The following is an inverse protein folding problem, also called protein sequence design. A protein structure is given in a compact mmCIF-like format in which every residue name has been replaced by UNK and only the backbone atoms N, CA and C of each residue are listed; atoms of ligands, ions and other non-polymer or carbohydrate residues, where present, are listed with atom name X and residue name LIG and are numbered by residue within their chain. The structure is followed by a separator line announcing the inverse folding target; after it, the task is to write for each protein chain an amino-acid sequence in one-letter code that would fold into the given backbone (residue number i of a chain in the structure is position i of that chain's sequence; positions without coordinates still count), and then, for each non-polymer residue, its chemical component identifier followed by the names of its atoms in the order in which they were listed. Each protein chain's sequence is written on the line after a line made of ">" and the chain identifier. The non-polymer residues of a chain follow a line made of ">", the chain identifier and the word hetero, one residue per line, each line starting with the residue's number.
data_IF_344061300079
#
_entry.id   IF_344061300079
#
_cell.length_a   1.000
_cell.length_b   1.000
_cell.length_c   1.000
_cell.angle_alpha   90.00
_cell.angle_beta   90.00
_cell.angle_gamma   90.00
#
_symmetry.space_group_name_H-M   'P 1'
#
loop_
_entity.id
_entity.type
_entity.pdbx_description
1 polymer ?
#
# COMPACT_ATOMS: atom_id res chain seq x y z
N UNK A 1 -11.14 -3.24 10.81
CA UNK A 1 -11.83 -3.84 9.60
C UNK A 1 -13.38 -5.07 10.07
N UNK A 2 -13.04 -5.10 11.50
CA UNK A 2 -14.35 -5.94 12.13
C UNK A 2 -16.02 -4.96 12.17
N UNK A 3 -15.04 -3.49 12.66
CA UNK A 3 -16.19 -2.41 12.90
C UNK A 3 -17.04 -1.91 11.10
N UNK A 4 -16.07 -1.91 10.16
CA UNK A 4 -16.60 -1.82 8.78
C UNK A 4 -17.64 -2.80 8.41
N UNK A 5 -17.02 -4.02 8.43
CA UNK A 5 -18.33 -5.43 8.08
C UNK A 5 -19.32 -5.36 8.87
N UNK A 6 -19.00 -5.22 9.83
CA UNK A 6 -20.14 -4.62 10.77
C UNK A 6 -21.48 -4.02 10.35
N UNK A 7 -20.89 -2.62 10.05
CA UNK A 7 -21.29 -1.32 9.42
C UNK A 7 -22.38 -1.43 8.37
N UNK A 8 -21.45 -2.04 7.31
CA UNK A 8 -21.89 -2.41 6.41
C UNK A 8 -23.23 -3.64 6.19
N UNK A 9 -23.26 -4.50 6.81
CA UNK A 9 -23.93 -5.67 6.93
C UNK A 9 -25.34 -4.88 7.45
N UNK A 10 -25.65 -4.27 8.42
CA UNK A 10 -26.30 -3.45 9.24
C UNK A 10 -27.64 -2.73 8.16
N UNK A 11 -26.65 -2.48 7.73
CA UNK A 11 -27.08 -0.73 6.44
C UNK A 11 -27.77 -2.00 5.03
N UNK A 12 -27.40 -3.28 5.19
CA UNK A 12 -28.21 -3.69 4.01
C UNK A 12 -29.15 -4.94 4.64
N UNK A 13 -29.11 -4.42 6.34
CA UNK A 13 -30.39 -5.78 6.91
C UNK A 13 -29.78 -6.98 6.92
N UNK A 14 -28.39 -7.19 6.43
CA UNK A 14 -27.97 -8.12 6.46
C UNK A 14 -26.78 -9.30 8.36
N UNK A 15 -26.66 -9.91 8.15
CA UNK A 15 -25.76 -10.27 9.27
C UNK A 15 -24.46 -10.22 8.83
N UNK A 16 -23.62 -9.73 9.76
CA UNK A 16 -22.40 -9.52 8.66
C UNK A 16 -21.40 -11.26 9.06
N UNK A 17 -20.99 -11.48 7.73
CA UNK A 17 -20.24 -13.03 8.12
C UNK A 17 -19.15 -12.86 7.68
N UNK A 18 -18.00 -13.03 8.61
CA UNK A 18 -16.73 -12.91 7.74
C UNK A 18 -16.69 -14.26 6.78
N UNK A 19 -16.20 -13.69 5.32
CA UNK A 19 -15.65 -14.45 4.60
C UNK A 19 -14.25 -14.35 4.70
N UNK A 20 -13.08 -15.15 4.60
CA UNK A 20 -11.65 -15.37 4.13
C UNK A 20 -11.42 -14.90 2.37
N UNK A 21 -11.01 -13.82 2.16
CA UNK A 21 -10.84 -13.39 1.21
C UNK A 21 -9.11 -13.89 0.91
N UNK A 22 -9.28 -14.51 -0.19
CA UNK A 22 -8.20 -15.20 -0.58
C UNK A 22 -6.60 -14.66 -1.54
N UNK A 23 -7.63 -13.21 -1.94
CA UNK A 23 -6.53 -11.96 -2.59
C UNK A 23 -5.76 -11.33 -1.27
N UNK A 24 -6.22 -10.87 -0.36
CA UNK A 24 -6.02 -10.20 0.82
C UNK A 24 -4.81 -11.23 1.57
N UNK A 25 -5.19 -12.54 1.70
CA UNK A 25 -4.01 -13.73 2.40
C UNK A 25 -2.96 -13.44 1.52
N UNK A 26 -3.23 -13.77 0.09
CA UNK A 26 -1.89 -13.93 -0.71
C UNK A 26 -1.00 -12.65 -0.92
N UNK A 27 -1.68 -11.37 -0.94
CA UNK A 27 -0.67 -10.27 -0.60
C UNK A 27 -0.27 -10.13 0.62
N UNK A 28 -0.92 -10.66 1.79
CA UNK A 28 -0.02 -10.41 3.27
C UNK A 28 0.89 -11.71 3.37
N UNK A 29 0.71 -13.07 2.58
CA UNK A 29 1.77 -13.97 2.66
C UNK A 29 3.16 -13.24 1.48
N UNK A 30 2.51 -12.71 0.66
CA UNK A 30 3.97 -12.05 -0.69
C UNK A 30 4.82 -10.77 0.19
N UNK A 31 3.53 -10.41 1.65
CA UNK A 31 4.74 -9.05 2.35
C UNK A 31 5.14 -9.75 3.06
N UNK A 32 5.08 -11.10 3.83
CA UNK A 32 5.68 -11.38 4.89
C UNK A 32 7.11 -12.07 4.01
N UNK A 33 6.64 -12.63 3.22
CA UNK A 33 8.03 -13.51 2.07
C UNK A 33 9.47 -12.04 1.91
N UNK A 34 8.66 -11.02 1.26
CA UNK A 34 9.42 -9.60 0.91
C UNK A 34 10.00 -9.55 2.39
N UNK A 35 9.27 -9.39 3.35
CA UNK A 35 10.12 -8.95 4.66
C UNK A 35 10.92 -9.87 5.34
N UNK A 36 11.12 -10.89 5.19
CA UNK A 36 11.91 -11.92 5.16
C UNK A 36 13.44 -12.11 3.98
N UNK A 37 12.89 -11.94 3.14
CA UNK A 37 14.30 -11.45 1.77
C UNK A 37 15.08 -10.87 2.04
N UNK A 38 14.19 -9.68 2.67
CA UNK A 38 14.88 -8.17 2.84
C UNK A 38 15.23 -7.48 4.10
N UNK A 39 15.13 -8.85 5.21
CA UNK A 39 15.61 -8.48 6.61
C UNK A 39 17.04 -8.15 6.84
N UNK A 40 17.42 -7.00 7.38
CA UNK A 40 18.75 -6.57 7.67
C UNK A 40 19.44 -5.81 6.65
N UNK A 41 18.62 -5.91 5.27
CA UNK A 41 19.17 -5.29 4.34
C UNK A 41 19.25 -3.69 4.06
N UNK A 42 19.44 -2.99 3.18
CA UNK A 42 19.21 -1.26 3.02
C UNK A 42 17.74 -1.48 2.36
N UNK A 43 17.23 -2.56 1.17
CA UNK A 43 15.79 -2.48 0.60
C UNK A 43 15.11 -2.80 1.37
N UNK A 44 14.97 -3.27 2.70
CA UNK A 44 13.84 -3.24 3.27
C UNK A 44 12.50 -2.06 3.35
N UNK A 45 13.36 -1.14 3.49
CA UNK A 45 11.67 -0.27 3.85
C UNK A 45 11.55 0.15 2.29
N UNK A 46 11.98 -0.16 1.45
CA UNK A 46 11.37 0.20 -0.47
C UNK A 46 10.73 -0.97 -0.47
N UNK A 47 11.10 -2.30 -0.39
CA UNK A 47 10.49 -3.03 -0.58
C UNK A 47 9.14 -3.22 0.45
N UNK A 48 8.94 -3.11 1.68
CA UNK A 48 7.79 -3.33 2.41
C UNK A 48 6.71 -1.86 1.70
N UNK A 49 7.84 -0.73 1.27
CA UNK A 49 6.65 0.37 1.13
C UNK A 49 6.02 -0.26 -0.41
N UNK A 50 6.47 -1.14 -1.49
CA UNK A 50 6.14 -1.55 -2.38
C UNK A 50 4.59 -2.93 -1.95
N UNK A 51 4.97 -3.24 -1.06
CA UNK A 51 3.93 -4.62 -0.49
C UNK A 51 3.38 -4.16 -0.24
N UNK A 52 3.22 -2.76 0.48
CA UNK A 52 2.08 -1.77 1.22
C UNK A 52 1.27 -1.69 0.20
N UNK A 53 1.98 -0.73 -0.66
CA UNK A 53 1.09 -0.51 -2.27
C UNK A 53 -0.04 -1.02 -2.63
N UNK A 54 0.64 -2.15 -3.11
CA UNK A 54 0.04 -3.85 -3.49
C UNK A 54 -1.56 -3.78 -2.93
N UNK A 55 -1.46 -4.07 -1.44
CA UNK A 55 -2.73 -3.93 -0.51
C UNK A 55 -3.29 -2.95 -0.82
N UNK A 56 -3.11 -1.68 -0.81
CA UNK A 56 -3.66 -0.27 -0.56
C UNK A 56 -4.43 -0.44 -2.12
N UNK A 57 -3.81 -0.93 -2.62
CA UNK A 57 -4.70 -0.62 -4.68
C UNK A 57 -5.84 -1.68 -4.67
N UNK A 58 -5.47 -3.37 -4.04
CA UNK A 58 -6.84 -3.80 -3.98
C UNK A 58 -7.77 -3.44 -3.32
N UNK A 59 -7.50 -2.95 -2.39
CA UNK A 59 -8.69 -2.21 -1.47
C UNK A 59 -8.88 -1.24 -2.09
N UNK A 60 -8.68 0.26 -2.99
CA UNK A 60 -9.12 0.72 -3.43
C UNK A 60 -10.23 0.31 -4.60
N UNK A 61 -9.41 -0.69 -5.38
CA UNK A 61 -10.07 -1.05 -6.10
C UNK A 61 -11.55 -2.06 -6.17
N UNK A 62 -11.51 -2.47 -4.93
CA UNK A 62 -12.20 -3.28 -4.06
C UNK A 62 -13.62 -2.20 -3.50
N UNK A 63 -13.46 -1.31 -2.83
CA UNK A 63 -13.99 -0.35 -2.61
C UNK A 63 -14.63 0.85 -3.89
N UNK A 64 -13.73 1.02 -4.54
CA UNK A 64 -14.44 1.92 -5.56
C UNK A 64 -15.78 0.97 -6.59
N UNK A 65 -15.64 -0.57 -6.45
CA UNK A 65 -16.69 -1.21 -7.31
C UNK A 65 -17.33 -1.49 -5.73
N UNK A 66 -17.24 -1.08 -5.32
CA UNK A 66 -18.53 -1.46 -3.77
C UNK A 66 -19.08 -0.40 -3.81
N UNK A 67 -18.37 0.79 -3.46
CA UNK A 67 -19.14 2.43 -3.57
C UNK A 67 -20.38 2.95 -4.74
N UNK A 68 -19.93 2.30 -6.23
CA UNK A 68 -20.55 2.11 -7.53
C UNK A 68 -21.50 1.77 -7.15
N UNK A 69 -21.36 0.02 -6.98
CA UNK A 69 -22.86 -0.38 -6.74
C UNK A 69 -23.51 -0.42 -5.54
N UNK A 70 -23.22 0.13 -4.72
CA UNK A 70 -23.95 1.20 -3.12
C UNK A 70 -24.65 2.50 -3.77
N UNK A 71 -24.67 3.04 -4.77
CA UNK A 71 -24.95 4.44 -5.17
C UNK A 71 -26.60 3.39 -6.15
N UNK A 72 -25.95 2.49 -7.16
CA UNK A 72 -26.60 1.65 -7.54
C UNK A 72 -27.84 1.49 -7.74
N UNK A 73 -27.82 1.24 -6.20
CA UNK A 73 -29.07 0.12 -5.39
C UNK A 73 -29.68 1.68 -4.50
N UNK A 74 -29.00 2.29 -4.89
CA UNK A 74 -29.83 4.04 -4.32
C UNK A 74 -29.58 3.24 -2.49
N UNK A 75 -28.68 2.88 -1.74
CA UNK A 75 -28.22 3.21 -0.52
C UNK A 75 -27.36 3.80 0.00
N UNK A 76 -27.87 5.52 0.23
CA UNK A 76 -26.68 6.16 0.19
C UNK A 76 -25.70 6.18 1.49
N UNK A 77 -25.93 5.45 2.57
CA UNK A 77 -25.38 4.99 3.78
C UNK A 77 -24.71 4.54 3.60
N UNK A 78 -25.03 3.55 2.89
CA UNK A 78 -23.46 2.48 2.37
C UNK A 78 -22.38 3.28 1.91
N UNK A 79 -23.26 3.70 0.42
CA UNK A 79 -21.72 4.36 -0.31
C UNK A 79 -21.12 5.57 0.19
N UNK A 80 -21.92 6.10 1.24
CA UNK A 80 -21.10 7.34 1.90
C UNK A 80 -19.91 6.57 3.29
N UNK A 81 -20.28 5.29 3.96
CA UNK A 81 -19.42 4.86 4.48
C UNK A 81 -18.20 4.30 3.73
N UNK A 82 -18.70 3.54 2.61
CA UNK A 82 -17.38 2.89 1.69
C UNK A 82 -17.15 4.03 1.12
N UNK A 83 -17.36 5.57 0.99
CA UNK A 83 -16.27 6.48 0.46
C UNK A 83 -15.02 7.15 1.40
N UNK A 84 -15.24 7.02 2.58
CA UNK A 84 -14.83 7.71 3.61
C UNK A 84 -13.97 6.41 3.53
N UNK A 85 -13.96 4.83 3.41
CA UNK A 85 -12.42 4.06 4.11
C UNK A 85 -11.86 4.28 2.54
N UNK A 86 -12.70 4.25 0.94
CA UNK A 86 -12.01 4.99 0.03
C UNK A 86 -10.86 5.51 -0.10
N UNK A 87 -11.24 6.66 0.41
CA UNK A 87 -10.85 7.90 0.96
C UNK A 87 -9.56 7.91 1.64
N UNK A 88 -9.54 7.11 2.94
CA UNK A 88 -8.48 6.60 4.20
C UNK A 88 -7.41 5.47 3.30
N UNK A 89 -7.99 4.50 2.37
CA UNK A 89 -6.74 3.86 1.57
C UNK A 89 -5.90 4.65 0.48
N UNK A 90 -6.85 5.95 -0.33
CA UNK A 90 -6.40 6.70 -0.91
C UNK A 90 -5.03 7.70 -0.05
N UNK A 91 -5.43 8.01 0.88
CA UNK A 91 -4.65 8.39 1.47
C UNK A 91 -3.30 7.79 2.31
N UNK A 92 -3.27 6.39 2.57
CA UNK A 92 -2.75 5.54 2.69
C UNK A 92 -1.43 5.45 1.98
N UNK A 93 -2.22 5.09 0.89
CA UNK A 93 -1.35 4.96 -0.94
C UNK A 93 -0.37 5.85 -0.80
N UNK A 94 -0.80 7.40 -1.20
CA UNK A 94 -0.01 8.58 -1.10
C UNK A 94 0.91 8.50 -0.07
N UNK A 95 0.70 8.53 1.58
CA UNK A 95 1.24 8.38 2.38
C UNK A 95 2.77 7.13 2.16
N UNK A 96 2.60 6.27 1.58
CA UNK A 96 3.26 5.16 1.19
C UNK A 96 4.44 6.10 0.32
N UNK A 97 3.72 6.82 -1.46
CA UNK A 97 4.75 6.86 -1.89
C UNK A 97 5.54 8.27 -1.40
N UNK A 98 5.17 9.30 -0.53
CA UNK A 98 5.75 9.69 -0.05
C UNK A 98 6.73 9.58 1.05
N UNK A 99 6.69 8.39 2.35
CA UNK A 99 8.10 7.95 2.32
C UNK A 99 8.68 7.47 1.20
N UNK A 100 8.01 6.53 0.05
CA UNK A 100 9.63 6.16 -0.60
C UNK A 100 10.57 7.02 -1.16
N UNK A 101 9.90 8.52 -1.42
CA UNK A 101 10.46 9.90 -2.09
C UNK A 101 10.87 10.37 -1.36
N UNK A 102 10.38 10.73 0.39
CA UNK A 102 11.53 11.04 1.47
C UNK A 102 12.77 10.56 1.48
N UNK A 103 13.06 9.19 1.18
CA UNK A 103 14.52 8.73 1.48
C UNK A 103 14.42 7.55 1.41
N UNK A 104 13.55 6.36 1.38
CA UNK A 104 13.89 5.56 1.67
C UNK A 104 14.25 4.23 0.35
N UNK A 105 14.06 4.75 -0.97
CA UNK A 105 14.28 4.00 -2.48
C UNK A 105 15.98 4.95 -2.23
N UNK A 106 16.36 6.03 -1.58
CA UNK A 106 17.77 6.45 -1.92
C UNK A 106 18.65 6.05 -0.99
N UNK A 107 17.99 5.22 -0.04
CA UNK A 107 18.64 4.48 0.94
C UNK A 107 18.86 2.83 0.56
N UNK A 108 17.83 2.27 -0.38
CA UNK A 108 18.11 0.76 -0.81
C UNK A 108 19.02 0.97 -1.90
N UNK A 109 19.08 2.46 -2.36
CA UNK A 109 20.40 2.06 -3.94
C UNK A 109 21.34 2.50 -3.30
N UNK A 110 22.06 3.60 -2.28
CA UNK A 110 23.07 3.61 -1.79
C UNK A 110 24.04 2.21 -0.88
N UNK A 111 23.03 1.55 -0.22
CA UNK A 111 23.40 0.62 0.28
C UNK A 111 23.62 -0.45 -0.49
N UNK A 112 22.65 -1.15 -1.65
CA UNK A 112 23.66 -1.66 -2.63
C UNK A 112 24.79 -1.05 -3.59
N UNK A 113 25.04 0.02 -3.36
CA UNK A 113 26.36 0.22 -4.06
C UNK A 113 27.64 -0.06 -3.02
N UNK A 114 27.13 0.58 -1.71
CA UNK A 114 28.40 -0.47 -0.74
C UNK A 114 28.52 -1.59 -0.60
N UNK A 115 27.54 -2.45 -0.92
CA UNK A 115 28.27 -4.12 -0.97
C UNK A 115 28.98 -4.01 -2.01
N UNK A 116 28.94 -3.62 -3.14
CA UNK A 116 29.20 -3.58 -4.44
C UNK A 116 30.75 -3.04 -4.46
N UNK A 117 31.30 -2.50 -3.50
CA UNK A 117 32.88 -1.92 -3.89
C UNK A 117 33.21 -2.40 -3.09
N UNK A 118 34.34 -3.49 -3.73
CA UNK A 118 35.65 -4.20 -3.32
C UNK A 118 36.56 -3.10 -2.29
N UNK A 119 36.71 -2.05 -2.13
CA UNK A 119 37.72 -1.01 -1.86
C UNK A 119 37.41 0.40 -1.09
N UNK A 120 35.37 0.05 -0.82
CA UNK A 120 35.44 1.43 0.83
C UNK A 120 35.03 2.67 0.18
N UNK A 121 35.47 2.81 -0.98
CA UNK A 121 35.35 4.70 -1.07
C UNK A 121 33.70 4.84 -1.97
N UNK A 122 33.04 5.22 -1.02
CA UNK A 122 31.77 5.85 -0.99
C UNK A 122 32.02 7.25 -2.24
N UNK A 123 31.01 7.03 -3.44
CA UNK A 123 31.24 7.60 -4.83
C UNK A 123 29.20 8.00 -4.03
N UNK A 124 29.29 9.45 -3.64
CA UNK A 124 28.24 10.11 -3.42
C UNK A 124 27.15 9.65 -4.83
N UNK A 125 26.48 10.03 -5.46
CA UNK A 125 25.73 9.88 -6.48
C UNK A 125 25.51 11.97 -6.88
N UNK A 126 26.40 12.14 -7.91
CA UNK A 126 26.49 13.66 -8.34
C UNK A 126 24.75 13.77 -8.75
N UNK A 127 23.91 13.97 -8.46
CA UNK A 127 23.01 14.76 -8.84
C UNK A 127 23.48 15.90 -10.37
N UNK A 128 23.41 15.21 -11.36
CA UNK A 128 23.27 16.03 -12.80
C UNK A 128 21.52 16.83 -12.69
N UNK A 129 21.76 18.02 -12.16
CA UNK A 129 20.31 19.00 -12.71
C UNK A 129 20.42 19.27 -14.43
N UNK A 130 19.75 18.03 -14.79
CA UNK A 130 19.19 18.58 -15.99
C UNK A 130 18.61 20.43 -16.47
N UNK A 131 19.03 20.79 -16.78
CA UNK A 131 18.69 22.37 -16.82
C UNK A 131 17.86 22.09 -17.66
N UNK A 132 16.48 22.90 -17.58
CA UNK A 132 16.00 23.57 -18.72
C UNK A 132 15.97 24.49 -19.83
N UNK A 133 15.77 24.01 -20.68
CA UNK A 133 15.06 24.74 -21.92
C UNK A 133 13.85 24.39 -22.35
#
# INVERSE_FOLDING_TARGET
>A
YEIFQRSVAVTFGETAKAKKCEATVGLLKEGDEIAADNKGEPTINAALISAGQKVEHYEIASYGCLHEWAGLLGNKEAANLIEEILDEEKAANKKLMELARAGSNEEALCGCDEKKSPNGTLVKPTRTAKGTK
#
